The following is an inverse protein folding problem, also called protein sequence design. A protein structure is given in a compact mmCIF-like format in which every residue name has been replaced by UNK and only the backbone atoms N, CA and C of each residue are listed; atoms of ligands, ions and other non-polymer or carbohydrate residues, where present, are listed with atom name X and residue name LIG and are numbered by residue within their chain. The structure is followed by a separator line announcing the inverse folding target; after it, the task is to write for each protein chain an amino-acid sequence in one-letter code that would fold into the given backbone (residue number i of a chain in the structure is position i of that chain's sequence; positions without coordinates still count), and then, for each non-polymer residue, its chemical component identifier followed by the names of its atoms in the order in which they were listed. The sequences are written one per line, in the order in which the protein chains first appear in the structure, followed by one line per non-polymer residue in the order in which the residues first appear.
data_IF_836618161568
#
_entry.id   IF_836618161568
#
_cell.length_a   1.000
_cell.length_b   1.000
_cell.length_c   1.000
_cell.angle_alpha   90.00
_cell.angle_beta   90.00
_cell.angle_gamma   90.00
#
_symmetry.space_group_name_H-M   'P 1'
#
loop_
_entity.id
_entity.type
_entity.pdbx_description
1 polymer ?
#
# COMPACT_ATOMS: atom_id res chain seq x y z
N UNK A 1 -0.05 -20.29 -0.06
CA UNK A 1 0.26 -20.65 -0.97
C UNK A 1 1.73 -19.46 -1.45
N UNK A 2 2.84 -18.59 -0.61
CA UNK A 2 3.47 -17.93 -0.95
C UNK A 2 3.51 -17.01 -2.06
N UNK A 3 3.29 -17.99 -3.49
CA UNK A 3 2.82 -16.89 -4.57
C UNK A 3 1.57 -16.70 -5.02
N UNK A 4 0.53 -17.69 -4.53
CA UNK A 4 -0.40 -16.69 -5.21
C UNK A 4 -1.51 -15.83 -4.10
N UNK A 5 -1.34 -15.44 -2.91
CA UNK A 5 -1.67 -14.91 -2.69
C UNK A 5 -0.53 -13.68 -1.68
N UNK A 6 0.27 -13.16 -2.52
CA UNK A 6 1.40 -11.75 -2.07
C UNK A 6 0.87 -11.26 -3.23
N UNK A 7 0.58 -10.13 -2.49
CA UNK A 7 0.30 -8.51 -2.87
C UNK A 7 1.07 -8.52 -4.42
N UNK A 8 1.15 -8.10 -5.54
CA UNK A 8 1.47 -7.81 -6.62
C UNK A 8 1.63 -6.52 -6.99
N UNK A 9 0.70 -5.65 -7.18
CA UNK A 9 0.61 -4.45 -7.24
C UNK A 9 -0.91 -3.97 -6.12
N UNK A 10 -0.90 -2.73 -6.03
CA UNK A 10 -1.59 -2.13 -5.40
C UNK A 10 -2.17 -0.68 -5.81
N UNK A 11 -3.61 0.01 -5.47
CA UNK A 11 -3.62 1.56 -5.81
C UNK A 11 -3.26 2.11 -5.09
N UNK A 12 -2.36 3.05 -5.83
CA UNK A 12 -1.50 4.31 -4.99
C UNK A 12 -1.73 5.76 -5.21
N UNK A 13 -2.55 6.36 -4.57
CA UNK A 13 -2.68 7.97 -5.07
C UNK A 13 -1.74 9.01 -4.85
N UNK A 14 -0.57 8.48 -3.74
CA UNK A 14 0.57 8.87 -3.08
C UNK A 14 -0.37 10.25 -2.62
N UNK A 15 -0.68 10.51 -2.10
CA UNK A 15 -1.36 12.11 -1.22
C UNK A 15 -0.34 12.71 -0.77
N UNK A 16 -0.31 13.89 -0.61
CA UNK A 16 0.58 14.72 -0.72
C UNK A 16 0.30 15.08 0.78
N UNK A 17 1.23 14.67 1.96
CA UNK A 17 1.92 15.01 3.06
C UNK A 17 2.65 16.35 3.14
N UNK A 18 2.16 17.52 4.12
CA UNK A 18 2.86 18.42 4.27
C UNK A 18 2.94 18.79 5.62
N UNK A 19 3.88 19.80 5.82
CA UNK A 19 4.28 19.83 7.45
C UNK A 19 2.71 20.67 8.03
N UNK A 20 1.62 21.50 7.21
CA UNK A 20 0.55 21.97 7.02
C UNK A 20 -0.55 21.09 7.37
N UNK A 21 -0.65 19.98 6.76
CA UNK A 21 -1.55 18.94 6.62
C UNK A 21 -1.06 17.61 5.85
N UNK A 22 -2.94 17.16 6.00
CA UNK A 22 -2.45 16.04 4.67
C UNK A 22 -3.77 16.72 3.78
N UNK A 23 -2.83 16.74 2.39
CA UNK A 23 -3.22 16.94 1.26
C UNK A 23 -3.87 15.93 0.22
N UNK A 24 -4.59 15.55 0.01
CA UNK A 24 -5.18 14.74 -0.83
C UNK A 24 -5.25 15.09 -2.67
N UNK A 25 -4.83 15.61 -2.71
CA UNK A 25 -4.44 16.38 -4.14
C UNK A 25 -3.26 15.42 -4.60
N UNK A 26 -3.68 14.72 -6.24
CA UNK A 26 -2.71 13.90 -6.72
C UNK A 26 -0.63 14.71 -6.85
N UNK A 27 0.15 13.41 -6.31
CA UNK A 27 1.32 13.67 -6.49
C UNK A 27 2.09 13.01 -7.57
N UNK A 28 3.01 13.77 -7.96
CA UNK A 28 4.27 12.20 -8.97
C UNK A 28 4.77 11.36 -7.61
N UNK A 29 4.20 10.07 -8.12
CA UNK A 29 4.99 9.17 -7.77
C UNK A 29 6.08 8.46 -7.70
N UNK A 30 6.92 7.98 -7.30
CA UNK A 30 8.18 7.33 -7.26
C UNK A 30 8.20 6.20 -8.36
N UNK A 31 8.54 5.32 -8.90
CA UNK A 31 8.59 3.88 -9.07
C UNK A 31 8.34 3.25 -8.48
N UNK A 32 7.28 2.26 -8.40
CA UNK A 32 6.79 1.51 -7.57
C UNK A 32 7.34 0.24 -7.20
N UNK A 33 8.15 -0.21 -8.40
CA UNK A 33 9.55 -1.22 -8.41
C UNK A 33 10.27 -0.94 -9.19
N UNK A 34 11.87 -0.83 -9.15
CA UNK A 34 12.79 -0.81 -10.03
C UNK A 34 13.98 -2.04 -9.83
N UNK A 35 15.20 -2.26 -10.41
CA UNK A 35 15.62 -3.24 -9.66
C UNK A 35 16.94 -2.51 -8.71
N UNK A 36 16.91 -1.46 -8.20
CA UNK A 36 17.81 -1.07 -7.25
C UNK A 36 16.72 -0.87 -5.94
N UNK A 37 15.19 -1.07 -5.68
CA UNK A 37 14.61 -0.75 -4.62
C UNK A 37 13.02 -0.48 -5.53
N UNK A 38 12.22 -1.62 -4.48
CA UNK A 38 10.60 -1.19 -4.67
C UNK A 38 10.43 -0.21 -3.24
N UNK A 39 9.55 1.25 -3.75
CA UNK A 39 9.47 2.03 -2.53
C UNK A 39 8.15 2.23 -2.00
N UNK A 40 6.78 1.25 -2.62
CA UNK A 40 5.77 1.66 -1.78
C UNK A 40 5.50 -0.02 -1.33
N UNK A 41 4.73 0.03 -0.04
CA UNK A 41 5.00 -0.97 0.87
C UNK A 41 3.52 -1.10 1.60
N UNK A 42 3.23 -2.76 1.79
CA UNK A 42 2.30 -2.51 2.56
C UNK A 42 2.08 -2.19 4.49
N UNK A 43 3.46 -1.64 4.66
CA UNK A 43 3.50 -1.64 6.06
C UNK A 43 2.51 -0.51 6.56
N UNK A 44 1.95 0.16 5.73
CA UNK A 44 1.17 1.20 6.49
C UNK A 44 -0.47 0.95 6.25
N UNK A 45 -1.19 1.58 7.17
CA UNK A 45 -2.56 1.27 6.34
C UNK A 45 -3.30 1.92 5.42
N UNK A 46 -4.38 1.34 4.56
CA UNK A 46 -4.69 1.68 3.00
C UNK A 46 -5.54 3.41 3.86
N UNK A 47 -5.15 4.41 3.00
CA UNK A 47 -5.67 5.57 3.21
C UNK A 47 -5.09 6.25 4.76
N UNK A 48 -4.13 5.33 4.84
CA UNK A 48 -2.77 6.49 6.02
C UNK A 48 -3.22 7.92 5.88
N UNK A 49 -3.76 8.58 7.40
CA UNK A 49 -4.23 9.28 7.55
C UNK A 49 -2.78 10.06 8.88
N UNK A 50 -1.81 9.14 9.33
CA UNK A 50 -1.65 9.82 10.32
C UNK A 50 0.41 10.36 9.96
N UNK A 51 0.24 11.73 10.21
CA UNK A 51 1.60 12.32 9.55
C UNK A 51 2.54 11.62 9.91
N UNK A 52 2.82 11.09 11.42
CA UNK A 52 4.16 10.32 11.67
C UNK A 52 4.59 9.60 11.00
N UNK A 53 3.50 8.69 9.75
CA UNK A 53 3.99 7.26 9.11
C UNK A 53 4.06 7.97 7.45
N UNK A 54 3.30 9.14 7.21
CA UNK A 54 3.38 9.55 5.76
C UNK A 54 4.67 9.39 5.19
N UNK A 55 4.67 9.51 4.21
CA UNK A 55 5.92 9.57 3.26
C UNK A 55 6.74 11.47 3.43
N UNK A 56 7.69 11.35 3.64
CA UNK A 56 8.50 12.65 4.12
C UNK A 56 8.04 14.29 3.70
N UNK A 57 8.59 14.62 2.65
CA UNK A 57 7.84 16.23 2.66
C UNK A 57 7.03 16.15 1.48
N UNK A 58 6.03 17.30 0.90
CA UNK A 58 5.19 17.49 -0.04
C UNK A 58 6.30 16.92 -1.22
N UNK A 59 7.00 16.81 -1.18
CA UNK A 59 7.71 16.73 -2.93
C UNK A 59 8.80 15.35 -2.69
N UNK A 60 8.71 14.92 -1.59
CA UNK A 60 9.59 12.99 -1.27
C UNK A 60 8.36 12.17 -1.83
N UNK A 61 8.69 11.68 -3.64
CA UNK A 61 8.24 10.96 -3.89
C UNK A 61 8.36 9.38 -3.46
N UNK A 62 9.19 9.29 -2.69
CA UNK A 62 9.17 7.90 -2.37
C UNK A 62 8.20 7.40 -1.07
N UNK A 63 8.36 6.29 -0.74
CA UNK A 63 7.73 5.47 0.22
C UNK A 63 6.38 5.47 0.53
N UNK A 64 5.40 5.25 -0.48
CA UNK A 64 3.92 5.31 -0.37
C UNK A 64 3.23 3.95 0.19
N UNK A 65 1.90 3.58 0.69
CA UNK A 65 1.21 3.00 1.32
C UNK A 65 -0.27 2.79 0.08
N UNK A 66 -0.71 1.63 0.50
CA UNK A 66 -1.95 1.86 -0.71
C UNK A 66 -2.68 3.13 -0.14
N UNK A 67 -3.81 3.65 -1.35
CA UNK A 67 -4.56 4.60 -1.17
C UNK A 67 -5.81 4.40 -2.52
N UNK A 68 -6.44 4.70 -2.11
CA UNK A 68 -7.68 5.36 -3.47
C UNK A 68 -8.80 5.68 -2.92
N UNK A 69 -9.42 6.64 -3.93
CA UNK A 69 -10.12 7.34 -3.29
C UNK A 69 -11.87 6.63 -3.37
N UNK A 70 -11.63 5.10 -3.84
CA UNK A 70 -12.89 4.07 -2.89
C UNK A 70 -13.16 4.09 -1.86
N UNK A 71 -14.89 4.28 -1.52
CA UNK A 71 -14.82 4.36 -0.54
C UNK A 71 -14.66 2.98 0.19
N UNK A 72 -13.80 2.83 1.77
CA UNK A 72 -13.66 1.56 2.37
C UNK A 72 -12.38 0.82 2.46
N UNK A 73 -11.46 1.00 1.26
CA UNK A 73 -10.29 0.39 0.82
C UNK A 73 -9.80 0.39 -0.54
N UNK A 74 -9.19 -0.62 -1.18
CA UNK A 74 -8.57 -0.32 -1.97
C UNK A 74 -7.91 -1.48 -3.09
N UNK A 75 -8.04 -1.04 -4.37
CA UNK A 75 -7.75 -2.16 -5.36
C UNK A 75 -6.60 -2.88 -5.13
N UNK A 76 -6.25 -4.15 -4.86
CA UNK A 76 -4.85 -4.96 -5.43
C UNK A 76 -4.92 -6.16 -6.42
N UNK A 77 -3.53 -6.27 -6.84
CA UNK A 77 -3.79 -7.37 -7.83
C UNK A 77 -2.38 -7.97 -7.22
N UNK A 78 -3.21 -9.80 -7.16
CA UNK A 78 -1.84 -10.54 -6.35
C UNK A 78 -1.25 -11.10 -7.51
N UNK A 79 0.29 -11.70 -6.78
CA UNK A 79 0.99 -12.66 -8.08
C UNK A 79 0.50 -13.55 -9.11
N UNK A 80 -0.98 -14.02 -8.88
CA UNK A 80 -1.50 -14.34 -9.69
C UNK A 80 -2.51 -13.89 -10.60
N UNK A 81 -2.51 -12.81 -10.46
CA UNK A 81 -2.78 -12.28 -11.66
C UNK A 81 -4.15 -11.81 -11.34
N UNK A 82 -4.72 -12.10 -10.11
CA UNK A 82 -6.54 -12.10 -9.78
C UNK A 82 -6.10 -10.54 -9.07
N UNK A 83 -7.34 -9.59 -9.20
CA UNK A 83 -7.80 -8.75 -8.45
C UNK A 83 -8.46 -9.10 -7.25
N UNK A 84 -8.43 -8.34 -6.51
CA UNK A 84 -9.23 -8.33 -4.77
C UNK A 84 -8.85 -6.71 -4.53
N UNK A 85 -10.34 -6.65 -3.53
CA UNK A 85 -10.68 -5.28 -3.13
C UNK A 85 -10.40 -5.39 -1.72
N UNK A 86 -9.22 -4.90 -0.85
CA UNK A 86 -9.16 -4.81 0.61
C UNK A 86 -9.32 -3.75 1.16
N UNK A 87 -10.40 -4.09 2.31
CA UNK A 87 -10.85 -3.31 3.30
C UNK A 87 -9.53 -2.18 3.75
N UNK A 88 -9.89 -1.22 3.73
CA UNK A 88 -8.91 -0.25 4.95
C UNK A 88 -9.13 -0.96 6.34
N UNK A 89 -10.24 -1.66 6.76
CA UNK A 89 -10.22 -1.99 8.00
C UNK A 89 -9.76 -3.34 8.05
N UNK A 90 -8.92 -3.31 6.99
CA UNK A 90 -8.06 -4.55 7.31
C UNK A 90 -6.81 -5.02 8.31
N UNK A 91 -6.61 -6.62 9.27
CA UNK A 91 -6.31 -6.57 9.78
C UNK A 91 -4.63 -6.28 9.85
N UNK A 92 -4.12 -5.62 10.56
CA UNK A 92 -2.54 -5.58 10.14
C UNK A 92 -1.58 -6.49 10.06
N UNK A 93 -1.95 -7.68 10.69
CA UNK A 93 -1.51 -8.86 10.50
C UNK A 93 -1.28 -9.67 9.42
N UNK A 94 -2.87 -9.55 8.73
CA UNK A 94 -3.09 -10.04 7.26
C UNK A 94 -2.20 -9.39 6.42
N UNK A 95 -2.78 -8.10 6.27
CA UNK A 95 -1.84 -6.74 5.46
C UNK A 95 -0.12 -7.07 5.50
N UNK A 96 0.23 -7.69 6.52
CA UNK A 96 1.59 -7.81 6.39
C UNK A 96 1.70 -8.73 5.65
N UNK A 97 1.35 -9.99 6.37
CA UNK A 97 1.53 -11.41 5.71
C UNK A 97 1.25 -11.02 4.02
N UNK A 98 0.18 -11.12 3.13
CA UNK A 98 -0.13 -10.27 2.17
C UNK A 98 0.90 -9.81 1.60
N UNK A 99 2.16 -9.08 2.46
CA UNK A 99 3.38 -8.40 1.38
C UNK A 99 4.74 -9.82 1.80
N UNK A 100 4.38 -11.06 2.29
CA UNK A 100 5.80 -11.79 2.54
C UNK A 100 5.76 -13.03 1.83
N UNK A 101 6.02 -13.01 0.60
CA UNK A 101 5.99 -14.79 -0.06
C UNK A 101 6.53 -15.82 0.46
N UNK A 102 7.00 -15.40 1.45
CA UNK A 102 7.67 -16.85 2.31
C UNK A 102 7.97 -16.93 3.45
N UNK A 103 6.56 -16.68 4.78
CA UNK A 103 6.96 -16.01 5.93
C UNK A 103 6.19 -17.45 6.34
N UNK A 104 5.55 -18.11 5.53
CA UNK A 104 4.69 -19.56 6.57
C UNK A 104 4.01 -19.33 7.06
N UNK A 105 3.30 -18.29 6.67
CA UNK A 105 1.83 -17.73 7.68
C UNK A 105 0.78 -18.12 6.44
N UNK A 106 -0.01 -18.76 7.20
CA UNK A 106 -1.74 -18.59 6.39
C UNK A 106 -2.10 -17.67 6.67
N UNK A 107 -2.71 -16.98 5.22
CA UNK A 107 -3.64 -15.76 5.52
C UNK A 107 -5.08 -16.40 5.43
N UNK A 108 -5.55 -15.60 5.97
CA UNK A 108 -6.57 -15.76 6.66
C UNK A 108 -7.78 -14.89 5.17
N UNK A 109 -8.99 -15.02 5.38
CA UNK A 109 -10.12 -14.36 4.19
C UNK A 109 -9.81 -12.89 4.48
N UNK A 110 -9.92 -12.39 3.61
CA UNK A 110 -9.65 -10.65 3.09
C UNK A 110 -10.12 -10.17 2.09
#
# INVERSE_FOLDING_TARGET
DGTSNTVMLFESMHWRASSNGLNREPKFDANWASPLAAVNTMRNPINLTNRAWLPGDEWDPRCSSPSSNHTGGCQVVLCDGSVRFLSETIDNNIRYNLSHRRDGNVIGEY
#
